data_IF_773143936629
#
_entry.id   IF_773143936629
#
_cell.length_a   1.000
_cell.length_b   1.000
_cell.length_c   1.000
_cell.angle_alpha   90.00
_cell.angle_beta   90.00
_cell.angle_gamma   90.00
#
_symmetry.space_group_name_H-M   'P 1'
#
loop_
_entity.id
_entity.type
_entity.pdbx_description
1 polymer ?
#
# COMPACT_ATOMS: atom_id res chain seq x y z
N UNK A 1 -8.68 -20.72 1.05
CA UNK A 1 -8.70 -19.32 1.53
C UNK A 1 -7.60 -19.79 3.11
N UNK A 2 -7.26 -18.68 2.74
CA UNK A 2 -5.77 -19.06 4.07
C UNK A 2 -7.07 -18.68 5.48
N UNK A 3 -6.31 -18.85 6.69
CA UNK A 3 -7.03 -18.75 7.80
C UNK A 3 -7.24 -17.58 8.05
N UNK A 4 -6.63 -16.57 7.56
CA UNK A 4 -6.68 -15.29 8.02
C UNK A 4 -6.64 -14.32 6.51
N UNK A 5 -8.03 -13.49 6.29
CA UNK A 5 -7.98 -12.51 5.23
C UNK A 5 -8.17 -11.40 6.06
N UNK A 6 -7.24 -10.03 5.80
CA UNK A 6 -7.99 -8.75 5.78
C UNK A 6 -9.08 -8.78 4.88
N UNK A 7 -10.68 -8.37 5.28
CA UNK A 7 -11.64 -7.64 5.24
C UNK A 7 -11.68 -6.30 5.23
N UNK A 8 -12.12 -5.39 4.22
CA UNK A 8 -12.06 -4.32 3.89
C UNK A 8 -13.88 -4.01 3.34
N UNK A 9 -14.23 -2.68 4.77
CA UNK A 9 -15.44 -2.06 4.54
C UNK A 9 -15.44 -1.13 3.62
N UNK A 10 -16.31 -1.22 2.73
CA UNK A 10 -16.25 -0.11 1.65
C UNK A 10 -17.76 0.60 1.47
N UNK A 11 -18.10 1.74 1.64
CA UNK A 11 -19.75 2.13 1.04
C UNK A 11 -20.34 1.66 0.38
N UNK A 12 -20.03 2.16 -1.05
CA UNK A 12 -20.35 1.54 -2.79
C UNK A 12 -19.24 1.07 -3.46
N UNK A 13 -17.65 1.49 -3.14
CA UNK A 13 -17.30 1.32 -3.67
C UNK A 13 -15.97 0.01 -4.15
N UNK A 14 -16.76 -1.20 -3.04
CA UNK A 14 -15.61 -2.30 -3.18
C UNK A 14 -15.36 -3.16 -4.37
N UNK A 15 -16.01 -3.31 -5.64
CA UNK A 15 -16.11 -3.84 -6.77
C UNK A 15 -14.59 -2.74 -7.65
N UNK A 16 -15.28 -1.58 -7.57
CA UNK A 16 -14.36 -0.24 -8.38
C UNK A 16 -12.96 -0.55 -7.91
N UNK A 17 -12.83 -0.35 -6.50
CA UNK A 17 -11.88 -0.63 -5.81
C UNK A 17 -10.42 -2.11 -5.60
N UNK A 18 -11.13 -2.80 -6.16
CA UNK A 18 -10.99 -4.40 -6.48
C UNK A 18 -10.14 -4.12 -7.49
N UNK A 19 -10.72 -4.07 -8.48
CA UNK A 19 -10.71 -3.77 -10.14
C UNK A 19 -9.20 -3.30 -10.18
N UNK A 20 -9.61 -2.00 -9.64
CA UNK A 20 -7.96 -0.77 -9.40
C UNK A 20 -6.71 -1.27 -9.07
N UNK A 21 -7.31 -2.03 -7.43
CA UNK A 21 -5.79 -2.68 -6.67
C UNK A 21 -5.09 -4.27 -7.83
N UNK A 22 -6.01 -4.75 -8.03
CA UNK A 22 -5.71 -5.51 -9.46
C UNK A 22 -4.72 -5.23 -10.34
N UNK A 23 -5.47 -4.08 -11.01
CA UNK A 23 -4.52 -3.33 -12.47
C UNK A 23 -3.13 -2.97 -11.61
N UNK A 24 -3.29 -2.51 -10.26
CA UNK A 24 -1.84 -1.69 -9.88
C UNK A 24 -0.71 -3.30 -9.74
N UNK A 25 -1.01 -3.93 -9.37
CA UNK A 25 0.15 -5.67 -9.30
C UNK A 25 0.45 -6.26 -10.16
N UNK A 26 1.47 -6.87 -10.71
CA UNK A 26 1.42 -7.33 -11.61
C UNK A 26 1.29 -8.96 -10.85
N UNK A 27 1.02 -9.46 -10.08
CA UNK A 27 0.51 -10.89 -9.71
C UNK A 27 -0.41 -10.54 -8.78
N UNK A 28 -1.78 -10.65 -9.44
CA UNK A 28 -2.83 -10.23 -8.78
C UNK A 28 -4.30 -11.00 -9.61
N UNK A 29 -5.20 -11.01 -8.81
CA UNK A 29 -6.33 -11.40 -9.93
C UNK A 29 -7.93 -11.21 -8.69
N UNK A 30 -8.77 -10.96 -9.80
CA UNK A 30 -10.21 -11.22 -8.88
C UNK A 30 -10.33 -12.59 -8.75
N UNK A 31 -10.43 -13.13 -7.66
CA UNK A 31 -11.13 -14.08 -7.13
C UNK A 31 -12.71 -14.32 -6.97
N UNK A 32 -13.41 -13.58 -7.53
CA UNK A 32 -14.63 -13.65 -6.98
C UNK A 32 -16.21 -12.20 -6.35
N UNK A 33 -16.87 -12.19 -7.24
CA UNK A 33 -18.04 -10.91 -6.83
C UNK A 33 -19.33 -11.45 -6.61
N UNK A 34 -19.86 -11.71 -5.45
CA UNK A 34 -21.04 -11.69 -5.05
C UNK A 34 -22.30 -10.30 -5.07
N UNK A 35 -23.07 -11.00 -5.73
CA UNK A 35 -23.85 -9.58 -6.29
C UNK A 35 -25.86 -9.85 -5.38
N UNK A 36 -26.13 -8.34 -5.16
CA UNK A 36 -27.73 -8.38 -4.64
C UNK A 36 -28.40 -8.53 -5.71
N UNK A 37 -29.72 -8.73 -5.35
CA UNK A 37 -30.90 -8.80 -6.23
C UNK A 37 -30.87 -7.42 -7.12
N UNK A 38 -30.52 -5.98 -6.46
CA UNK A 38 -30.67 -4.81 -7.55
C UNK A 38 -29.25 -5.42 -8.55
N UNK A 39 -28.14 -5.81 -8.68
CA UNK A 39 -26.73 -6.50 -9.64
C UNK A 39 -26.18 -5.67 -9.33
N UNK A 40 -25.63 -5.24 -8.35
CA UNK A 40 -24.85 -4.21 -7.57
C UNK A 40 -23.73 -5.47 -6.68
N UNK A 41 -22.57 -4.84 -6.48
CA UNK A 41 -21.63 -5.73 -6.30
C UNK A 41 -21.94 -5.80 -4.66
N UNK A 42 -22.11 -7.05 -3.72
CA UNK A 42 -22.05 -6.98 -2.20
C UNK A 42 -20.71 -7.65 -1.65
N UNK A 43 -20.02 -8.59 -2.16
CA UNK A 43 -19.13 -8.87 -1.52
C UNK A 43 -18.23 -8.93 -2.87
N UNK A 44 -16.69 -8.84 -2.42
CA UNK A 44 -15.69 -9.10 -3.48
C UNK A 44 -14.73 -9.22 -2.38
N UNK A 45 -13.76 -10.59 -3.92
CA UNK A 45 -12.93 -11.71 -2.88
C UNK A 45 -11.25 -11.30 -4.09
N UNK A 46 -10.41 -10.86 -3.78
CA UNK A 46 -9.11 -11.20 -4.54
C UNK A 46 -7.73 -11.21 -3.82
N UNK A 47 -7.21 -11.34 -4.98
CA UNK A 47 -5.52 -11.88 -4.69
C UNK A 47 -4.46 -10.23 -5.30
N UNK A 48 -3.97 -10.34 -3.83
CA UNK A 48 -2.48 -9.53 -4.66
C UNK A 48 -1.47 -10.14 -4.22
N UNK A 49 -0.23 -10.32 -5.19
CA UNK A 49 1.06 -10.95 -4.63
C UNK A 49 1.35 -12.39 -3.68
N UNK A 50 -0.29 -12.86 -4.30
CA UNK A 50 -0.48 -14.08 -3.41
C UNK A 50 -1.15 -13.68 -1.80
N UNK A 51 -1.55 -12.45 -1.73
CA UNK A 51 -2.45 -12.31 -0.44
C UNK A 51 -4.24 -12.12 -0.49
N UNK A 52 -4.70 -12.89 -0.44
CA UNK A 52 -5.94 -12.43 -0.24
C UNK A 52 -6.90 -11.36 0.33
N UNK A 53 -7.80 -10.75 -0.30
CA UNK A 53 -8.39 -10.01 0.11
C UNK A 53 -9.60 -9.92 0.20
N UNK A 54 -11.09 -9.62 1.08
CA UNK A 54 -11.69 -9.56 0.96
C UNK A 54 -12.25 -8.44 1.22
N UNK A 55 -13.59 -7.96 0.50
CA UNK A 55 -14.35 -6.67 0.80
C UNK A 55 -16.19 -6.73 0.59
N UNK A 56 -16.56 -5.76 1.06
CA UNK A 56 -18.16 -5.91 1.15
C UNK A 56 -18.24 -3.74 0.81
N UNK A 57 -19.60 -4.02 0.34
CA UNK A 57 -20.28 -2.16 0.11
C UNK A 57 -21.22 -2.73 1.24
N UNK A 58 -21.26 -1.93 2.77
CA UNK A 58 -22.18 -1.73 3.45
C UNK A 58 -22.49 -0.52 3.81
N UNK A 59 -21.97 0.78 3.87
CA UNK A 59 -22.14 2.10 3.65
C UNK A 59 -21.90 3.00 4.14
N UNK A 60 -21.66 4.15 4.64
CA UNK A 60 -20.43 4.93 5.07
C UNK A 60 -20.12 4.80 6.79
N UNK A 61 -21.10 4.41 7.20
CA UNK A 61 -20.67 4.17 8.62
C UNK A 61 -19.54 4.19 9.29
N UNK A 62 -18.39 2.93 8.47
CA UNK A 62 -16.98 3.15 8.70
C UNK A 62 -15.84 3.63 7.90
N UNK A 63 -14.93 4.20 7.79
CA UNK A 63 -14.04 4.85 7.16
C UNK A 63 -12.85 4.27 7.66
N UNK A 64 -11.89 3.79 6.72
CA UNK A 64 -10.23 3.58 7.06
C UNK A 64 -9.73 4.13 7.65
N UNK A 65 -8.91 4.23 7.78
CA UNK A 65 -7.60 4.90 9.30
C UNK A 65 -6.36 4.46 8.72
N UNK A 66 -5.45 5.14 9.63
CA UNK A 66 -3.88 4.79 9.43
C UNK A 66 -3.49 3.63 10.44
N UNK A 67 -4.52 3.17 11.44
CA UNK A 67 -4.05 2.18 12.22
C UNK A 67 -4.04 0.77 11.34
N UNK A 68 -4.58 0.82 10.62
CA UNK A 68 -4.18 -0.42 9.52
C UNK A 68 -3.61 -0.15 8.09
N UNK A 69 -2.27 -0.72 7.21
CA UNK A 69 -1.90 -0.11 6.53
C UNK A 69 -1.35 -1.43 5.67
N UNK A 70 -1.19 -1.02 4.07
CA UNK A 70 -0.65 -2.36 3.58
C UNK A 70 0.19 -2.04 3.52
N UNK A 71 1.30 -2.89 3.67
CA UNK A 71 2.88 -2.68 3.14
C UNK A 71 3.17 -3.40 2.23
N UNK A 72 3.89 -2.43 1.14
CA UNK A 72 4.39 -2.99 0.14
C UNK A 72 5.67 -2.93 0.19
N UNK A 73 6.27 -4.26 -0.04
CA UNK A 73 7.83 -4.14 -0.06
C UNK A 73 8.46 -4.36 -1.84
N UNK A 74 9.05 -3.16 -1.98
CA UNK A 74 9.48 -2.84 -3.43
C UNK A 74 10.66 -3.52 -3.37
N UNK A 75 11.46 -3.94 -4.76
CA UNK A 75 12.62 -4.26 -5.05
C UNK A 75 13.20 -3.14 -5.39
N UNK A 76 12.76 -1.94 -6.04
CA UNK A 76 13.64 -1.34 -6.24
C UNK A 76 13.06 0.20 -6.83
N UNK A 77 13.96 1.31 -6.82
CA UNK A 77 13.14 2.44 -7.01
C UNK A 77 11.55 2.76 -8.13
N UNK A 78 12.13 1.68 -9.06
CA UNK A 78 11.36 1.96 -10.34
C UNK A 78 9.81 1.04 -9.52
N UNK A 79 9.92 0.35 -8.82
CA UNK A 79 8.54 -0.17 -8.21
C UNK A 79 8.29 0.71 -7.19
N UNK A 80 8.73 1.25 -6.14
CA UNK A 80 8.46 2.62 -5.62
C UNK A 80 7.62 3.43 -6.09
N UNK A 81 8.40 3.86 -7.53
CA UNK A 81 7.58 5.13 -8.30
C UNK A 81 6.26 4.13 -8.70
N UNK A 82 6.43 3.54 -9.42
CA UNK A 82 4.95 2.25 -9.95
C UNK A 82 4.04 2.92 -8.72
N UNK A 83 3.84 2.18 -7.76
CA UNK A 83 2.95 1.90 -6.38
C UNK A 83 2.40 3.38 -6.05
N UNK A 84 3.41 4.29 -6.05
CA UNK A 84 3.55 5.58 -5.37
C UNK A 84 3.02 6.18 -6.48
N UNK A 85 2.64 6.44 -7.21
CA UNK A 85 2.57 6.92 -8.56
C UNK A 85 1.01 6.90 -8.63
N UNK A 86 0.73 5.49 -8.41
CA UNK A 86 -0.76 4.89 -9.18
C UNK A 86 -1.43 5.13 -7.92
N UNK A 87 -1.01 4.70 -6.81
CA UNK A 87 -1.66 4.97 -5.61
C UNK A 87 -2.41 6.22 -5.06
N UNK A 88 -1.44 7.38 -5.12
CA UNK A 88 -2.16 8.74 -5.04
C UNK A 88 -2.63 9.39 -5.94
N UNK A 89 -2.79 8.59 -7.39
CA UNK A 89 -3.55 9.36 -7.94
C UNK A 89 -5.30 9.52 -7.71
N UNK A 90 -5.61 10.67 -8.44
CA UNK A 90 -7.35 10.35 -8.63
C UNK A 90 -7.90 10.50 -7.24
N UNK A 91 -7.19 11.41 -6.24
CA UNK A 91 -8.06 11.41 -5.39
C UNK A 91 -6.64 11.15 -3.96
N UNK A 92 -6.02 10.37 -4.49
CA UNK A 92 -4.89 9.93 -3.43
C UNK A 92 -4.28 10.95 -2.60
N UNK A 93 -3.71 10.64 -1.50
CA UNK A 93 -2.62 11.53 -1.03
C UNK A 93 -1.40 11.22 -0.20
N UNK A 94 -0.40 12.37 -0.56
CA UNK A 94 0.85 11.62 0.14
C UNK A 94 0.71 12.02 1.20
N UNK A 95 1.62 11.19 2.32
CA UNK A 95 1.99 11.64 3.44
C UNK A 95 3.40 11.21 3.83
N UNK A 96 3.88 10.97 5.07
CA UNK A 96 5.15 10.93 5.25
C UNK A 96 6.49 9.87 5.46
N UNK A 97 7.15 9.34 4.96
CA UNK A 97 8.20 8.08 5.24
C UNK A 97 7.63 7.09 4.69
N UNK A 98 6.95 7.39 3.46
CA UNK A 98 6.37 5.92 2.08
C UNK A 98 5.25 5.22 2.50
N UNK A 99 4.42 6.37 3.83
CA UNK A 99 2.89 6.24 3.80
C UNK A 99 2.15 6.98 2.31
N UNK A 100 1.03 6.19 2.10
CA UNK A 100 0.18 6.86 1.98
C UNK A 100 -1.40 6.98 1.88
N UNK A 101 -2.09 7.69 1.14
CA UNK A 101 -3.58 6.89 1.26
C UNK A 101 -4.22 7.39 -0.28
N UNK A 102 -4.85 5.85 -0.65
CA UNK A 102 -5.62 5.89 -1.63
C UNK A 102 -7.15 6.85 -1.85
N UNK A 103 -6.98 6.84 -3.08
CA UNK A 103 -8.64 7.51 -3.07
C UNK A 103 -9.96 7.02 -2.50
N UNK A 104 -9.75 5.57 -2.31
CA UNK A 104 -10.90 4.65 -1.35
C UNK A 104 -10.42 4.81 0.33
N UNK A 105 -9.88 5.64 0.65
CA UNK A 105 -9.27 5.84 2.23
C UNK A 105 -8.39 5.10 2.86
N UNK A 106 -8.17 3.63 2.05
CA UNK A 106 -7.19 3.02 2.42
C UNK A 106 -5.81 3.38 2.64
N UNK A 107 -5.21 2.93 3.78
CA UNK A 107 -3.69 3.18 3.98
C UNK A 107 -2.52 2.33 3.14
N UNK A 108 -1.31 2.95 2.90
CA UNK A 108 -0.70 2.15 2.43
C UNK A 108 0.91 2.48 2.75
N UNK A 109 1.76 1.25 2.82
CA UNK A 109 3.33 1.97 3.10
C UNK A 109 4.00 1.61 1.56
N UNK A 110 4.94 2.71 1.16
CA UNK A 110 5.40 1.71 -0.01
C UNK A 110 7.02 2.18 0.11
N UNK A 111 7.66 0.95 0.38
CA UNK A 111 8.66 0.65 1.26
C UNK A 111 9.63 -0.19 0.07
N UNK A 112 11.10 0.76 -0.03
CA UNK A 112 11.94 -0.49 -1.00
C UNK A 112 12.78 -1.36 0.10
N UNK A 113 13.32 -2.16 -0.70
CA UNK A 113 14.26 -3.67 0.74
C UNK A 113 15.32 -3.00 1.29
N UNK A 114 16.01 -1.64 -0.24
CA UNK A 114 17.03 -0.92 0.41
C UNK A 114 17.30 -0.60 1.63
N UNK A 115 15.99 0.18 2.29
CA UNK A 115 15.57 0.64 3.45
C UNK A 115 16.13 -0.13 4.32
N UNK A 116 15.37 -1.29 4.54
CA UNK A 116 15.50 -2.51 5.77
C UNK A 116 17.41 -2.67 6.03
N UNK A 117 17.33 -2.97 4.19
CA UNK A 117 18.96 -2.99 4.40
C UNK A 117 20.20 -1.76 5.08
N UNK A 118 19.61 -0.73 4.90
CA UNK A 118 20.81 0.24 5.09
C UNK A 118 20.09 0.55 6.66
N UNK A 119 19.25 0.44 7.31
CA UNK A 119 18.86 0.34 8.33
C UNK A 119 19.61 -0.50 9.33
N UNK A 120 19.83 -2.02 8.80
CA UNK A 120 19.96 -3.21 9.76
C UNK A 120 21.61 -3.63 10.06
N UNK A 121 22.01 -2.58 8.77
CA UNK A 121 23.58 -2.64 9.31
C UNK A 121 24.22 -2.74 11.03
N UNK A 122 25.80 -3.34 10.78
CA UNK A 122 26.10 -3.07 11.95
C UNK A 122 26.54 -1.82 12.65
N UNK A 123 26.22 -0.70 11.65
CA UNK A 123 26.48 0.70 12.44
C UNK A 123 25.71 1.57 13.04
N UNK A 124 25.16 1.36 13.89
CA UNK A 124 24.12 2.88 14.69
C UNK A 124 24.14 4.23 13.64
N UNK A 125 25.22 4.78 13.98
CA UNK A 125 25.32 5.87 13.38
C UNK A 125 25.31 6.29 11.97
N UNK A 126 25.56 5.14 11.17
CA UNK A 126 24.92 5.24 9.38
C UNK A 126 23.25 4.91 9.53
N UNK A 127 23.25 3.79 10.34
CA UNK A 127 21.50 3.60 10.13
C UNK A 127 21.09 4.49 10.77
N UNK A 128 21.50 5.29 11.90
CA UNK A 128 20.82 6.24 12.03
C UNK A 128 20.33 7.91 11.24
N UNK A 129 21.88 7.94 10.30
CA UNK A 129 21.39 8.71 9.47
C UNK A 129 20.28 8.31 8.47
N UNK A 130 20.18 7.12 8.05
CA UNK A 130 19.09 6.50 6.81
C UNK A 130 18.04 6.80 7.57
N UNK A 131 17.25 6.35 8.87
CA UNK A 131 16.32 6.76 9.45
C UNK A 131 16.08 8.33 9.65
N UNK A 132 17.22 9.15 10.05
CA UNK A 132 16.61 10.56 9.72
C UNK A 132 16.59 11.49 8.74
N UNK A 133 17.01 10.50 7.23
CA UNK A 133 16.72 10.77 6.16
C UNK A 133 15.48 10.91 5.96
N UNK A 134 15.16 9.07 6.08
CA UNK A 134 13.50 8.83 5.96
C UNK A 134 12.69 9.74 6.12
N UNK A 135 12.39 10.11 7.77
CA UNK A 135 11.72 11.08 8.31
C UNK A 135 11.03 12.07 7.74
N UNK A 136 12.07 12.78 6.42
CA UNK A 136 11.48 14.00 5.92
C UNK A 136 10.98 13.81 4.53
N UNK A 137 10.96 12.69 4.34
CA UNK A 137 10.35 12.23 2.84
C UNK A 137 9.22 11.69 2.89
N UNK A 138 8.33 12.18 1.48
CA UNK A 138 7.07 11.67 1.47
C UNK A 138 7.22 10.04 0.29
N UNK A 139 7.90 10.41 -0.83
CA UNK A 139 8.02 9.19 -1.10
C UNK A 139 9.29 8.47 -1.22
N UNK A 140 9.72 7.26 -0.72
CA UNK A 140 11.12 6.99 -0.47
C UNK A 140 12.03 7.10 -1.48
N UNK A 141 13.06 7.95 -1.37
CA UNK A 141 14.03 7.91 -2.38
C UNK A 141 14.97 7.23 -2.27
N UNK A 142 15.21 5.64 -2.57
CA UNK A 142 16.76 5.19 -2.58
C UNK A 142 18.17 5.74 -2.74
N UNK A 143 17.99 6.35 -3.67
CA UNK A 143 19.47 7.34 -3.82
C UNK A 143 19.79 8.33 -2.36
N UNK A 144 18.97 8.75 -2.10
CA UNK A 144 18.85 9.90 -0.86
C UNK A 144 19.30 8.98 0.51
N UNK A 145 18.39 7.94 0.94
CA UNK A 145 18.41 6.65 1.85
C UNK A 145 19.94 6.51 1.78
N UNK A 146 20.60 6.20 0.13
CA UNK A 146 22.14 5.62 -0.19
C UNK A 146 23.07 6.60 0.62
N UNK A 147 22.88 8.31 -0.08
CA UNK A 147 23.82 9.35 0.72
C UNK A 147 23.65 9.61 1.62
N UNK A 148 23.06 9.58 2.54
CA UNK A 148 22.67 9.70 3.99
C UNK A 148 23.46 8.33 4.70
N UNK A 149 23.45 7.01 4.33
CA UNK A 149 24.08 6.26 4.63
C UNK A 149 25.87 6.25 4.50
N UNK A 150 25.98 7.12 3.60
CA UNK A 150 27.42 7.45 3.40
C UNK A 150 28.24 8.48 3.67
N UNK A 151 26.93 9.64 4.72
CA UNK A 151 27.19 10.38 5.31
C UNK A 151 27.54 11.97 4.49
N UNK A 152 26.67 11.60 3.26
CA UNK A 152 27.17 12.93 1.66
C UNK A 152 26.09 13.27 1.70
#
# INVERSE_FOLDING_TARGET
>A
MKKVTPFLWFDTQAEEAMNYYVSVFKNAKVLGVSRGPDGKAFTVSFELDGQEFMGLNAGPQFKFNEAVSMFVNCEDQAEVDHFWNALIADGGEESMCGWCKDKYGLWWQIVPKQLGELMGGSDPARSMRVVNAMLKMHKIIVADLQKAYDGK
#
